data_IF_718464428887
#
_entry.id   IF_718464428887
#
_cell.length_a   1.000
_cell.length_b   1.000
_cell.length_c   1.000
_cell.angle_alpha   90.00
_cell.angle_beta   90.00
_cell.angle_gamma   90.00
#
_symmetry.space_group_name_H-M   'P 1'
#
loop_
_entity.id
_entity.type
_entity.pdbx_description
1 polymer ?
2 non-polymer ?
3 water ?
#
# COMPACT_ATOMS: atom_id res chain seq x y z
N UNK A 4 7.90 15.39 -2.68
CA UNK A 4 6.61 16.04 -3.07
C UNK A 4 5.55 15.18 -2.42
N UNK A 5 4.58 15.78 -1.74
CA UNK A 5 3.41 15.00 -1.32
C UNK A 5 2.79 14.19 -2.44
N UNK A 6 2.13 13.10 -2.02
CA UNK A 6 1.63 12.06 -2.90
C UNK A 6 0.12 11.94 -2.86
N UNK A 7 -0.43 11.47 -3.97
CA UNK A 7 -1.86 11.14 -4.09
C UNK A 7 -2.02 9.67 -3.70
N UNK A 8 -2.78 9.42 -2.65
CA UNK A 8 -2.82 8.09 -1.99
C UNK A 8 -4.20 7.47 -2.22
N UNK A 9 -4.24 6.26 -2.74
CA UNK A 9 -5.42 5.45 -2.77
C UNK A 9 -5.38 4.42 -1.62
N UNK A 10 -6.41 4.44 -0.82
CA UNK A 10 -6.51 3.56 0.36
C UNK A 10 -7.60 2.56 0.09
N UNK A 11 -7.30 1.28 0.10
CA UNK A 11 -8.32 0.23 -0.06
C UNK A 11 -8.28 -0.73 1.10
N UNK A 12 -9.37 -1.35 1.39
CA UNK A 12 -9.36 -2.32 2.44
C UNK A 12 -10.54 -3.24 2.25
N UNK A 13 -10.51 -4.33 3.03
CA UNK A 13 -11.68 -5.21 3.14
C UNK A 13 -12.43 -4.85 4.43
N UNK A 14 -13.32 -5.70 4.85
CA UNK A 14 -14.18 -5.40 5.98
C UNK A 14 -13.38 -5.45 7.29
N UNK A 15 -12.21 -6.08 7.27
CA UNK A 15 -11.45 -6.13 8.54
C UNK A 15 -11.12 -4.71 9.04
N UNK A 16 -10.95 -3.76 8.11
CA UNK A 16 -10.58 -2.42 8.43
C UNK A 16 -11.76 -1.46 8.37
N UNK A 17 -12.94 -1.99 8.28
CA UNK A 17 -14.10 -1.06 8.10
C UNK A 17 -14.29 -0.20 9.32
N UNK A 18 -14.18 -0.77 10.50
CA UNK A 18 -14.31 -0.01 11.72
C UNK A 18 -13.30 1.11 11.87
N UNK A 19 -12.09 0.94 11.35
CA UNK A 19 -10.97 1.85 11.56
C UNK A 19 -10.61 2.63 10.34
N UNK A 20 -11.35 2.50 9.21
CA UNK A 20 -10.82 3.05 7.98
C UNK A 20 -10.73 4.58 8.07
N UNK A 21 -11.73 5.22 8.71
CA UNK A 21 -11.63 6.68 8.77
C UNK A 21 -10.46 7.17 9.64
N UNK A 22 -10.20 6.42 10.70
CA UNK A 22 -8.97 6.67 11.54
C UNK A 22 -7.69 6.55 10.73
N UNK A 23 -7.65 5.55 9.87
CA UNK A 23 -6.47 5.39 8.98
C UNK A 23 -6.37 6.55 7.98
N UNK A 24 -7.50 6.94 7.38
CA UNK A 24 -7.49 8.06 6.42
C UNK A 24 -7.03 9.31 7.12
N UNK A 25 -7.48 9.47 8.37
CA UNK A 25 -7.02 10.63 9.16
C UNK A 25 -5.54 10.65 9.36
N UNK A 26 -4.93 9.50 9.64
CA UNK A 26 -3.44 9.40 9.69
C UNK A 26 -2.71 9.78 8.44
N UNK A 27 -3.24 9.34 7.29
CA UNK A 27 -2.67 9.65 6.05
C UNK A 27 -2.69 11.19 5.87
N UNK A 28 -3.83 11.79 6.10
CA UNK A 28 -3.96 13.25 5.93
C UNK A 28 -3.02 13.98 6.91
N UNK A 29 -2.94 13.46 8.13
CA UNK A 29 -2.15 14.17 9.18
C UNK A 29 -0.67 13.98 8.99
N UNK A 30 -0.27 13.11 8.09
CA UNK A 30 1.12 12.83 7.91
C UNK A 30 1.86 14.02 7.26
N UNK A 31 1.12 14.88 6.56
CA UNK A 31 1.69 15.93 5.76
C UNK A 31 2.18 15.52 4.43
N UNK A 32 2.22 14.20 4.14
CA UNK A 32 2.83 13.72 2.97
C UNK A 32 1.86 13.30 1.88
N UNK A 33 0.58 13.63 2.06
CA UNK A 33 -0.43 13.33 1.07
C UNK A 33 -1.11 14.56 0.55
N UNK A 34 -1.18 14.70 -0.75
CA UNK A 34 -1.99 15.81 -1.32
C UNK A 34 -3.42 15.46 -1.50
N UNK A 35 -3.75 14.18 -1.53
CA UNK A 35 -5.10 13.71 -1.63
C UNK A 35 -5.14 12.28 -1.09
N UNK A 36 -6.20 11.89 -0.41
CA UNK A 36 -6.43 10.53 0.03
C UNK A 36 -7.78 10.12 -0.50
N UNK A 37 -7.85 9.02 -1.24
CA UNK A 37 -9.08 8.50 -1.83
C UNK A 37 -9.39 7.14 -1.23
N UNK A 38 -10.58 6.94 -0.67
CA UNK A 38 -10.98 5.70 -0.07
C UNK A 38 -11.68 4.80 -1.00
N UNK A 39 -11.16 3.62 -1.24
CA UNK A 39 -11.77 2.69 -2.11
C UNK A 39 -12.01 1.41 -1.60
N UNK A 40 -12.26 1.30 -0.32
CA UNK A 40 -12.80 0.13 0.32
C UNK A 40 -14.25 0.22 0.47
N UNK A 41 -14.86 -0.72 1.24
CA UNK A 41 -16.25 -0.78 1.42
C UNK A 41 -16.83 0.40 2.20
N UNK A 42 -18.00 0.86 1.74
CA UNK A 42 -18.70 1.96 2.40
C UNK A 42 -19.96 1.43 3.03
N UNK A 43 -19.91 0.17 3.39
CA UNK A 43 -20.99 -0.46 4.15
C UNK A 43 -20.39 -1.49 5.03
N UNK A 44 -21.17 -1.90 6.06
CA UNK A 44 -20.77 -2.93 6.99
C UNK A 44 -20.97 -4.35 6.53
N UNK A 45 -20.49 -4.67 5.32
CA UNK A 45 -20.73 -5.98 4.68
C UNK A 45 -19.39 -6.78 4.62
N UNK A 46 -19.47 -8.08 4.53
CA UNK A 46 -18.27 -8.89 4.27
C UNK A 46 -17.93 -8.73 2.80
N UNK A 47 -16.61 -8.56 2.49
CA UNK A 47 -16.19 -8.43 1.17
C UNK A 47 -14.87 -9.20 0.94
N UNK A 48 -14.43 -9.23 -0.30
CA UNK A 48 -13.24 -10.01 -0.67
C UNK A 48 -12.08 -9.12 -1.01
N UNK A 49 -10.98 -9.20 -0.22
CA UNK A 49 -9.91 -8.28 -0.36
C UNK A 49 -9.34 -8.17 -1.79
N UNK A 50 -9.24 -9.27 -2.62
CA UNK A 50 -8.69 -9.03 -3.94
C UNK A 50 -9.41 -8.01 -4.78
N UNK A 51 -10.70 -7.89 -4.56
CA UNK A 51 -11.43 -6.91 -5.34
C UNK A 51 -10.99 -5.45 -5.05
N UNK A 52 -10.68 -5.16 -3.79
CA UNK A 52 -10.22 -3.85 -3.40
C UNK A 52 -8.75 -3.62 -3.67
N UNK A 53 -7.93 -4.69 -3.58
CA UNK A 53 -6.60 -4.60 -4.10
C UNK A 53 -6.58 -4.13 -5.54
N UNK A 54 -7.50 -4.72 -6.35
CA UNK A 54 -7.54 -4.39 -7.77
C UNK A 54 -7.93 -2.93 -7.98
N UNK A 55 -8.89 -2.42 -7.24
CA UNK A 55 -9.24 -1.01 -7.32
C UNK A 55 -8.09 -0.08 -7.14
N UNK A 56 -7.29 -0.34 -6.11
CA UNK A 56 -6.16 0.54 -5.78
C UNK A 56 -5.07 0.39 -6.88
N UNK A 57 -4.78 -0.84 -7.30
CA UNK A 57 -3.77 -1.11 -8.35
C UNK A 57 -4.14 -0.34 -9.63
N UNK A 58 -5.46 -0.44 -9.96
CA UNK A 58 -5.88 0.19 -11.21
C UNK A 58 -5.81 1.69 -11.05
N UNK A 59 -6.13 2.28 -9.90
CA UNK A 59 -5.94 3.73 -9.68
C UNK A 59 -4.54 4.17 -9.94
N UNK A 60 -3.57 3.42 -9.44
CA UNK A 60 -2.19 3.75 -9.66
C UNK A 60 -1.80 3.61 -11.14
N UNK A 61 -2.19 2.50 -11.76
CA UNK A 61 -1.82 2.28 -13.13
C UNK A 61 -2.41 3.33 -14.13
N UNK A 62 -3.56 3.84 -13.77
CA UNK A 62 -4.22 4.87 -14.61
C UNK A 62 -3.77 6.26 -14.23
N UNK A 63 -2.91 6.43 -13.24
CA UNK A 63 -2.44 7.75 -12.82
C UNK A 63 -3.42 8.55 -12.04
N UNK A 64 -4.41 7.93 -11.43
CA UNK A 64 -5.29 8.61 -10.54
C UNK A 64 -4.68 8.72 -9.12
N UNK A 65 -3.72 7.84 -8.79
CA UNK A 65 -3.02 7.93 -7.53
C UNK A 65 -1.56 7.61 -7.82
N UNK A 66 -0.66 8.08 -6.92
CA UNK A 66 0.73 7.83 -7.01
C UNK A 66 1.14 6.64 -6.20
N UNK A 67 0.40 6.37 -5.16
CA UNK A 67 0.83 5.36 -4.16
C UNK A 67 -0.41 4.78 -3.57
N UNK A 68 -0.35 3.58 -3.02
CA UNK A 68 -1.49 2.96 -2.46
C UNK A 68 -1.23 2.41 -1.07
N UNK A 69 -2.29 2.28 -0.30
CA UNK A 69 -2.25 1.57 0.99
C UNK A 69 -3.35 0.56 0.94
N UNK A 70 -3.09 -0.71 1.24
CA UNK A 70 -4.06 -1.77 1.26
C UNK A 70 -4.08 -2.42 2.65
N UNK A 71 -5.26 -2.58 3.20
CA UNK A 71 -5.46 -3.04 4.59
C UNK A 71 -6.39 -4.25 4.57
N UNK A 72 -5.94 -5.36 5.13
CA UNK A 72 -6.78 -6.56 5.39
C UNK A 72 -6.51 -7.00 6.82
N UNK A 73 -6.92 -8.21 7.18
CA UNK A 73 -6.65 -8.61 8.53
C UNK A 73 -5.15 -8.67 8.85
N UNK A 74 -4.33 -9.15 7.92
CA UNK A 74 -2.88 -9.31 8.14
C UNK A 74 -2.02 -8.53 7.18
N UNK A 75 -2.60 -8.02 6.08
CA UNK A 75 -1.88 -7.49 4.98
C UNK A 75 -1.52 -8.50 3.90
N UNK A 76 -1.48 -9.77 4.24
CA UNK A 76 -0.81 -10.78 3.38
C UNK A 76 -1.67 -10.97 2.07
N UNK A 77 -2.98 -11.11 2.24
CA UNK A 77 -3.79 -11.27 1.05
C UNK A 77 -3.66 -10.09 0.10
N UNK A 78 -3.70 -8.89 0.67
CA UNK A 78 -3.46 -7.68 -0.11
C UNK A 78 -2.18 -7.69 -0.84
N UNK A 79 -1.11 -8.11 -0.18
CA UNK A 79 0.23 -8.19 -0.80
C UNK A 79 0.24 -9.15 -1.98
N UNK A 80 -0.35 -10.30 -1.77
CA UNK A 80 -0.38 -11.29 -2.86
C UNK A 80 -1.19 -10.77 -4.05
N UNK A 81 -2.41 -10.34 -3.77
CA UNK A 81 -3.29 -9.91 -4.86
C UNK A 81 -2.69 -8.71 -5.62
N UNK A 82 -2.16 -7.71 -4.91
CA UNK A 82 -1.64 -6.51 -5.58
C UNK A 82 -0.47 -6.81 -6.46
N UNK A 83 0.41 -7.70 -5.95
CA UNK A 83 1.59 -8.09 -6.72
C UNK A 83 1.25 -8.84 -8.01
N UNK A 84 0.04 -9.31 -8.15
CA UNK A 84 -0.39 -9.94 -9.41
C UNK A 84 -0.61 -8.95 -10.52
N UNK A 85 -0.69 -7.69 -10.22
CA UNK A 85 -0.77 -6.63 -11.24
C UNK A 85 0.52 -6.31 -11.82
N UNK A 86 0.57 -6.35 -13.16
CA UNK A 86 1.75 -5.90 -13.84
C UNK A 86 2.07 -4.45 -13.54
N UNK A 87 3.29 -4.14 -13.21
CA UNK A 87 3.73 -2.80 -12.98
C UNK A 87 3.66 -2.37 -11.50
N UNK A 88 3.10 -3.23 -10.65
CA UNK A 88 2.95 -2.90 -9.23
C UNK A 88 3.86 -3.71 -8.38
N UNK A 89 4.50 -3.05 -7.43
CA UNK A 89 5.25 -3.72 -6.35
C UNK A 89 4.54 -3.33 -5.06
N UNK A 90 4.13 -4.34 -4.32
CA UNK A 90 3.30 -4.21 -3.08
C UNK A 90 4.08 -4.82 -1.94
N UNK A 91 4.26 -4.05 -0.87
CA UNK A 91 5.08 -4.47 0.27
C UNK A 91 4.30 -4.63 1.54
N UNK A 92 4.30 -5.80 2.11
CA UNK A 92 3.75 -5.99 3.44
C UNK A 92 4.72 -5.43 4.49
N UNK A 93 4.28 -4.47 5.26
CA UNK A 93 5.09 -3.85 6.30
C UNK A 93 4.37 -3.89 7.62
N UNK A 94 5.16 -4.07 8.69
CA UNK A 94 4.61 -4.19 10.03
C UNK A 94 5.40 -3.40 11.06
N UNK A 95 6.38 -2.65 10.63
CA UNK A 95 7.12 -1.79 11.50
C UNK A 95 7.82 -0.71 10.72
N UNK A 96 8.61 0.11 11.42
CA UNK A 96 9.31 1.23 10.80
C UNK A 96 10.34 0.75 9.81
N UNK A 97 11.11 -0.28 10.15
CA UNK A 97 12.19 -0.66 9.28
C UNK A 97 11.68 -1.27 7.98
N UNK A 98 10.64 -2.11 8.03
CA UNK A 98 10.07 -2.64 6.82
C UNK A 98 9.44 -1.54 5.96
N UNK A 99 8.78 -0.60 6.64
CA UNK A 99 8.26 0.56 5.85
C UNK A 99 9.32 1.31 5.15
N UNK A 100 10.43 1.61 5.86
CA UNK A 100 11.54 2.36 5.26
C UNK A 100 12.21 1.62 4.12
N UNK A 101 12.54 0.34 4.34
CA UNK A 101 13.26 -0.46 3.31
C UNK A 101 12.40 -0.88 2.12
N UNK A 102 11.06 -0.95 2.30
CA UNK A 102 10.14 -1.27 1.22
C UNK A 102 10.23 -0.13 0.17
N UNK A 103 10.53 1.09 0.63
CA UNK A 103 10.74 2.24 -0.25
C UNK A 103 12.20 2.36 -0.69
N UNK A 104 13.14 2.34 0.26
CA UNK A 104 14.60 2.53 -0.05
C UNK A 104 15.12 1.51 -1.00
N UNK A 105 14.73 0.25 -0.77
CA UNK A 105 15.25 -0.86 -1.56
C UNK A 105 14.30 -1.31 -2.60
N UNK A 106 13.04 -1.57 -2.24
CA UNK A 106 12.12 -2.19 -3.17
C UNK A 106 11.25 -1.20 -3.98
N UNK A 107 11.40 0.09 -3.70
CA UNK A 107 10.70 1.16 -4.35
C UNK A 107 9.24 0.77 -4.55
N UNK A 108 8.54 0.33 -3.49
CA UNK A 108 7.20 -0.21 -3.59
C UNK A 108 6.16 0.87 -3.87
N UNK A 109 5.22 0.56 -4.71
CA UNK A 109 4.06 1.43 -4.96
C UNK A 109 3.02 1.38 -3.92
N UNK A 110 2.87 0.21 -3.27
CA UNK A 110 1.73 -0.07 -2.36
C UNK A 110 2.26 -0.60 -1.05
N UNK A 111 1.75 -0.03 0.01
CA UNK A 111 1.99 -0.46 1.37
C UNK A 111 0.83 -1.41 1.71
N UNK A 112 1.12 -2.62 2.23
CA UNK A 112 0.12 -3.56 2.69
C UNK A 112 0.28 -3.75 4.20
N UNK A 113 -0.79 -3.54 4.92
CA UNK A 113 -0.78 -3.64 6.39
C UNK A 113 -1.96 -4.51 6.89
N UNK A 114 -1.84 -5.05 8.12
CA UNK A 114 -2.87 -5.80 8.77
C UNK A 114 -3.41 -5.11 9.97
N UNK A 115 -4.70 -4.91 10.01
CA UNK A 115 -5.32 -4.25 11.15
C UNK A 115 -5.60 -5.21 12.29
N UNK A 116 -5.57 -6.54 12.07
CA UNK A 116 -5.74 -7.50 13.16
C UNK A 116 -4.37 -7.91 13.73
N UNK A 117 -3.26 -7.44 13.13
CA UNK A 117 -1.87 -7.79 13.52
C UNK A 117 -1.12 -6.59 14.04
N UNK A 118 -1.26 -5.42 13.43
CA UNK A 118 -0.53 -4.18 13.82
C UNK A 118 -1.51 -3.29 14.54
N UNK A 119 -1.11 -2.77 15.72
CA UNK A 119 -1.87 -1.73 16.37
C UNK A 119 -1.81 -0.39 15.69
N UNK A 120 -2.74 0.47 16.06
CA UNK A 120 -2.89 1.74 15.35
C UNK A 120 -1.75 2.70 15.47
N UNK A 121 -1.00 2.70 16.57
CA UNK A 121 0.14 3.57 16.62
C UNK A 121 1.30 3.06 15.76
N UNK A 122 1.42 1.73 15.65
CA UNK A 122 2.38 1.16 14.74
C UNK A 122 1.96 1.45 13.28
N UNK A 123 0.66 1.32 12.99
CA UNK A 123 0.18 1.69 11.65
C UNK A 123 0.48 3.15 11.35
N UNK A 124 0.35 4.04 12.30
CA UNK A 124 0.68 5.46 12.07
C UNK A 124 2.14 5.62 11.61
N UNK A 125 3.06 4.99 12.36
CA UNK A 125 4.47 5.07 12.01
C UNK A 125 4.77 4.46 10.68
N UNK A 126 4.14 3.32 10.38
CA UNK A 126 4.37 2.66 9.10
C UNK A 126 3.97 3.60 7.95
N UNK A 127 2.75 4.16 8.06
CA UNK A 127 2.23 5.02 7.02
C UNK A 127 3.10 6.22 6.83
N UNK A 128 3.42 6.92 7.94
CA UNK A 128 4.23 8.12 7.81
C UNK A 128 5.59 7.83 7.20
N UNK A 129 6.24 6.71 7.56
CA UNK A 129 7.53 6.33 7.02
C UNK A 129 7.41 5.97 5.55
N UNK A 130 6.42 5.15 5.20
CA UNK A 130 6.26 4.75 3.78
C UNK A 130 6.07 5.90 2.85
N UNK A 131 5.23 6.84 3.32
CA UNK A 131 4.97 8.02 2.47
C UNK A 131 6.08 9.04 2.36
N UNK A 132 7.03 9.01 3.26
CA UNK A 132 8.12 9.98 3.24
C UNK A 132 9.47 9.45 2.93
N UNK A 133 9.59 8.21 2.50
CA UNK A 133 10.87 7.60 2.21
C UNK A 133 10.99 7.43 0.70
N UNK A 134 12.15 7.86 0.17
CA UNK A 134 12.46 7.71 -1.25
C UNK A 134 13.37 6.55 -1.54
N UNK A 135 13.33 6.03 -2.78
CA UNK A 135 14.21 4.95 -3.16
C UNK A 135 15.67 5.39 -3.20
N UNK A 136 16.56 4.55 -2.73
CA UNK A 136 18.00 4.92 -2.51
C UNK A 136 18.58 4.91 -3.90
N UNK A 137 19.58 5.78 -4.05
CA UNK A 137 20.25 5.96 -5.33
C UNK A 137 21.24 4.85 -5.67
N UNK A 138 21.86 4.14 -4.69
CA UNK A 138 22.65 2.95 -5.12
C UNK A 138 21.87 1.94 -6.00
N UNK A 139 22.67 1.70 -7.08
CA UNK A 139 22.26 1.13 -8.26
C UNK A 139 21.86 -0.29 -7.96
N UNK A 140 22.45 -0.93 -6.92
CA UNK A 140 22.12 -2.39 -6.74
C UNK A 140 20.61 -2.69 -6.45
N UNK A 141 19.99 -1.82 -5.70
CA UNK A 141 18.55 -2.01 -5.38
C UNK A 141 17.70 -1.81 -6.59
N UNK A 142 18.00 -0.78 -7.43
CA UNK A 142 17.29 -0.61 -8.67
C UNK A 142 17.47 -1.73 -9.64
N UNK A 143 18.67 -2.33 -9.63
CA UNK A 143 18.89 -3.41 -10.50
C UNK A 143 18.05 -4.64 -10.11
N UNK A 144 17.88 -4.83 -8.81
CA UNK A 144 17.02 -5.90 -8.35
C UNK A 144 15.54 -5.69 -8.73
N UNK A 145 15.11 -4.45 -8.56
CA UNK A 145 13.79 -4.06 -9.00
C UNK A 145 13.63 -4.36 -10.53
N UNK A 146 14.65 -4.00 -11.31
CA UNK A 146 14.56 -4.28 -12.75
C UNK A 146 14.42 -5.75 -13.05
N UNK A 147 15.08 -6.59 -12.21
CA UNK A 147 14.91 -8.06 -12.35
C UNK A 147 13.51 -8.51 -12.06
N UNK A 148 12.84 -7.89 -11.08
CA UNK A 148 11.43 -8.19 -10.84
C UNK A 148 10.61 -7.86 -12.11
N UNK A 149 10.92 -6.72 -12.75
CA UNK A 149 10.23 -6.39 -13.97
C UNK A 149 10.42 -7.41 -15.09
N UNK A 150 11.64 -7.89 -15.16
CA UNK A 150 11.93 -8.95 -16.18
C UNK A 150 11.14 -10.23 -15.92
N UNK A 151 11.05 -10.63 -14.65
CA UNK A 151 10.23 -11.80 -14.28
C UNK A 151 8.78 -11.61 -14.68
N UNK A 152 8.26 -10.45 -14.34
CA UNK A 152 6.86 -10.16 -14.63
C UNK A 152 6.62 -10.24 -16.11
N UNK A 153 7.50 -9.67 -16.90
CA UNK A 153 7.37 -9.66 -18.38
C UNK A 153 7.45 -11.05 -18.93
N UNK A 154 8.35 -11.86 -18.42
CA UNK A 154 8.48 -13.22 -18.87
C UNK A 154 7.25 -14.08 -18.55
N UNK A 155 6.66 -13.85 -17.39
CA UNK A 155 5.49 -14.58 -16.95
C UNK A 155 4.36 -14.25 -17.96
N UNK A 156 4.29 -12.98 -18.40
CA UNK A 156 3.49 -12.51 -19.57
C UNK A 156 2.17 -11.93 -19.13
X LIG B 1 -12.84 -13.08 7.92
X LIG B 1 -13.55 -13.98 8.93
X LIG B 1 -13.10 -11.68 8.26
X LIG B 1 -11.35 -13.48 8.13
X LIG B 1 -13.39 -13.43 6.64
X LIG C 1 8.18 1.86 -11.64
X LIG C 1 8.83 2.40 -10.39
X LIG C 1 6.71 2.29 -11.62
X LIG C 1 8.89 2.50 -12.81
X LIG C 1 8.33 0.40 -11.87
#
# INVERSE_FOLDING_TARGET
>A
GSHMPKRVALGCDHAAYATHQEIMDMVNASGAASKVMYMGPSSDTSVDYPDYAAQVCEAILKGEADTGILVCGTGIGMSIAANKFRGIRAALCYDHVTAQLSRQHNNAHILCIGVRTSGMEVIRDIIETFLTTEPLAEGRHGNRVDKITVIEEEQMKDEQRWCFSGCGGLKEEGK
>B hetero
1 SO4 S O1 O2 O3 O4
>C hetero
1 SO4 S O1 O2 O3 O4
#
